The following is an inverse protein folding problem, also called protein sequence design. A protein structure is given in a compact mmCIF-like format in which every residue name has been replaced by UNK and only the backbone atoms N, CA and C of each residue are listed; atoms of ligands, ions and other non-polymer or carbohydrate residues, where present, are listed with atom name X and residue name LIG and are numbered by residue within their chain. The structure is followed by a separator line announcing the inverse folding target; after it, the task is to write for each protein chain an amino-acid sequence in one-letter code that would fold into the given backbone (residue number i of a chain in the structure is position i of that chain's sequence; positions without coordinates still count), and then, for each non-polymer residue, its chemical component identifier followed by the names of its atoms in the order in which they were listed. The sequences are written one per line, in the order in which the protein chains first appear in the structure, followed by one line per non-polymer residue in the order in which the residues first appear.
data_IF_469960037104
#
_entry.id   IF_469960037104
#
_cell.length_a   1.000
_cell.length_b   1.000
_cell.length_c   1.000
_cell.angle_alpha   90.00
_cell.angle_beta   90.00
_cell.angle_gamma   90.00
#
_symmetry.space_group_name_H-M   'P 1'
#
loop_
_entity.id
_entity.type
_entity.pdbx_description
1 polymer ?
#
# COMPACT_ATOMS: atom_id res chain seq x y z
N UNK A 1 -2.69 -10.34 -29.38
CA UNK A 1 -3.34 -10.71 -28.27
C UNK A 1 -2.48 -10.07 -26.67
N UNK A 2 -3.76 -9.32 -27.04
CA UNK A 2 -3.56 -8.25 -25.75
C UNK A 2 -2.91 -8.41 -24.25
N UNK A 3 -3.70 -9.85 -23.56
CA UNK A 3 -3.75 -9.91 -22.21
C UNK A 3 -2.72 -10.91 -22.05
N UNK A 4 -2.02 -11.56 -23.03
CA UNK A 4 -0.64 -12.08 -23.59
C UNK A 4 0.76 -11.08 -23.24
N UNK A 5 0.62 -10.06 -23.74
CA UNK A 5 1.42 -9.12 -23.64
C UNK A 5 2.09 -8.54 -22.12
N UNK A 6 0.56 -8.30 -21.50
CA UNK A 6 -0.08 -7.46 -20.22
C UNK A 6 0.96 -8.61 -19.19
N UNK A 7 0.29 -10.12 -19.36
CA UNK A 7 0.23 -10.86 -18.59
C UNK A 7 2.47 -10.69 -18.36
N UNK A 8 2.70 -11.02 -19.37
CA UNK A 8 4.10 -11.25 -19.21
C UNK A 8 4.72 -10.04 -19.09
N UNK A 9 4.27 -8.48 -19.20
CA UNK A 9 5.26 -7.37 -18.55
C UNK A 9 4.79 -7.88 -16.76
N UNK A 10 3.40 -7.92 -16.65
CA UNK A 10 3.06 -7.86 -15.07
C UNK A 10 4.43 -8.74 -14.61
N UNK A 11 4.57 -10.58 -14.86
CA UNK A 11 4.97 -11.22 -14.32
C UNK A 11 6.84 -10.95 -14.75
N UNK A 12 7.20 -10.26 -15.30
CA UNK A 12 8.41 -9.56 -15.58
C UNK A 12 8.83 -8.53 -14.43
N UNK A 13 7.52 -7.46 -14.12
CA UNK A 13 8.11 -6.03 -13.33
C UNK A 13 7.54 -6.83 -12.11
N UNK A 14 6.85 -7.87 -11.28
CA UNK A 14 7.00 -8.72 -10.32
C UNK A 14 8.45 -9.48 -10.25
N UNK A 15 8.33 -10.08 -11.15
CA UNK A 15 10.02 -10.90 -10.66
C UNK A 15 11.51 -10.05 -10.53
N UNK A 16 11.53 -8.82 -11.52
CA UNK A 16 12.50 -8.08 -10.99
C UNK A 16 12.29 -7.17 -9.92
N UNK A 17 11.33 -6.80 -9.04
CA UNK A 17 10.72 -6.61 -7.59
C UNK A 17 11.15 -7.30 -6.55
N UNK A 18 11.19 -8.62 -7.20
CA UNK A 18 11.29 -9.67 -5.72
C UNK A 18 12.72 -10.07 -5.90
N UNK A 19 13.15 -10.19 -6.92
CA UNK A 19 14.76 -11.23 -6.99
C UNK A 19 15.28 -9.56 -6.09
N UNK A 20 15.21 -7.99 -6.58
CA UNK A 20 16.38 -7.42 -6.55
C UNK A 20 15.64 -6.73 -4.16
N UNK A 21 14.16 -7.37 -4.15
CA UNK A 21 14.10 -7.25 -2.81
C UNK A 21 15.44 -8.62 -1.86
N UNK A 22 14.96 -9.60 -2.21
CA UNK A 22 15.46 -10.92 -2.35
C UNK A 22 16.97 -10.66 -2.03
N UNK A 23 17.81 -10.19 -3.31
CA UNK A 23 19.17 -9.69 -3.79
C UNK A 23 19.62 -8.60 -2.46
N UNK A 24 18.88 -7.70 -1.81
CA UNK A 24 18.97 -6.77 -0.80
C UNK A 24 18.95 -7.08 0.44
N UNK A 25 18.10 -8.50 0.62
CA UNK A 25 17.93 -9.31 2.05
C UNK A 25 19.18 -9.77 2.49
N UNK A 26 19.44 -11.03 1.31
CA UNK A 26 20.84 -11.70 1.42
C UNK A 26 22.51 -11.21 1.30
N UNK A 27 22.72 -10.17 0.57
CA UNK A 27 23.62 -9.02 0.87
C UNK A 27 23.60 -7.94 2.16
N UNK A 28 22.19 -7.99 3.39
CA UNK A 28 22.68 -7.07 4.62
C UNK A 28 22.67 -8.44 5.24
N UNK A 29 22.42 -10.00 5.27
CA UNK A 29 22.63 -10.84 6.14
C UNK A 29 23.99 -10.84 5.95
N UNK A 30 24.68 -11.02 4.87
CA UNK A 30 25.93 -11.15 5.10
C UNK A 30 27.23 -10.42 5.90
N UNK A 31 25.91 -8.97 5.27
CA UNK A 31 26.53 -7.55 6.12
C UNK A 31 26.70 -7.48 7.98
N UNK A 32 25.38 -8.50 8.39
CA UNK A 32 25.25 -8.52 9.46
C UNK A 32 26.15 -9.76 10.41
N UNK A 33 26.52 -10.54 9.77
CA UNK A 33 26.93 -11.79 10.24
C UNK A 33 28.36 -11.83 10.14
N UNK A 34 29.01 -10.62 9.34
CA UNK A 34 30.21 -9.69 9.35
C UNK A 34 30.76 -8.61 10.27
N UNK A 35 29.54 -8.03 10.68
CA UNK A 35 29.47 -6.81 11.90
C UNK A 35 29.14 -7.09 12.99
N UNK A 36 29.91 -6.49 14.07
CA UNK A 36 29.42 -6.47 15.34
C UNK A 36 28.65 -5.32 16.09
N UNK A 37 28.26 -4.71 15.35
CA UNK A 37 28.03 -3.45 15.42
C UNK A 37 26.90 -2.83 15.14
N UNK A 38 25.90 -3.11 14.27
CA UNK A 38 25.04 -2.27 13.60
C UNK A 38 23.13 -2.38 14.05
N UNK A 39 22.56 -1.35 14.18
CA UNK A 39 21.03 -1.11 14.65
C UNK A 39 20.26 -2.19 14.01
N UNK A 40 18.80 -2.71 14.40
CA UNK A 40 18.19 -3.46 14.17
C UNK A 40 17.48 -3.51 12.63
N UNK A 41 17.19 -3.60 11.82
CA UNK A 41 16.73 -4.04 10.22
C UNK A 41 15.92 -3.24 9.87
N UNK A 42 15.16 -1.82 11.07
CA UNK A 42 14.25 -1.35 10.47
C UNK A 42 14.53 -0.06 9.95
N UNK A 43 15.42 0.67 10.61
CA UNK A 43 16.09 2.30 10.30
C UNK A 43 17.14 2.44 9.14
N UNK A 44 17.57 1.51 7.76
CA UNK A 44 18.56 1.68 7.17
C UNK A 44 18.20 1.31 5.93
N UNK A 45 16.63 0.62 6.10
CA UNK A 45 16.11 0.52 4.88
C UNK A 45 15.15 1.59 4.71
N UNK A 46 15.37 3.12 4.56
CA UNK A 46 14.66 3.96 4.82
C UNK A 46 13.32 3.81 3.86
N UNK A 47 12.69 4.54 4.25
CA UNK A 47 10.98 4.65 3.59
C UNK A 47 11.18 5.14 2.27
N UNK A 48 11.93 5.52 1.89
CA UNK A 48 12.77 6.04 0.65
C UNK A 48 13.03 5.29 -0.38
N UNK A 49 13.63 3.96 -0.03
CA UNK A 49 13.97 2.69 -1.00
C UNK A 49 12.58 1.99 -1.20
N UNK A 50 12.21 1.51 -0.46
CA UNK A 50 10.60 0.85 -0.26
C UNK A 50 9.90 1.70 -1.20
N UNK A 51 9.73 3.09 -1.38
CA UNK A 51 9.07 4.14 -2.22
C UNK A 51 9.72 4.01 -3.32
N UNK A 52 10.57 4.56 -3.38
CA UNK A 52 11.13 3.94 -4.81
C UNK A 52 11.07 2.64 -5.84
N UNK A 53 10.97 1.24 -5.05
CA UNK A 53 11.13 0.33 -5.57
C UNK A 53 10.00 -0.07 -6.17
N UNK A 54 8.60 0.61 -5.08
CA UNK A 54 7.00 0.87 -5.23
C UNK A 54 6.98 1.53 -6.43
N UNK A 55 7.55 2.46 -6.29
CA UNK A 55 7.30 3.53 -7.59
C UNK A 55 7.74 2.70 -8.89
N UNK A 56 8.78 2.13 -8.91
CA UNK A 56 8.96 1.76 -10.18
C UNK A 56 8.35 0.15 -10.39
N UNK A 57 7.75 -0.40 -9.14
CA UNK A 57 7.20 -1.75 -9.96
C UNK A 57 5.45 -1.03 -10.54
N UNK A 58 5.01 -0.02 -10.09
CA UNK A 58 3.87 0.55 -10.31
C UNK A 58 4.01 1.04 -12.34
N UNK A 59 5.29 1.97 -12.07
CA UNK A 59 5.27 2.11 -13.84
C UNK A 59 5.92 0.87 -14.58
N UNK A 60 6.43 -0.26 -14.36
CA UNK A 60 6.47 -0.87 -14.94
C UNK A 60 5.65 -2.00 -15.47
N UNK A 61 4.46 -2.27 -14.37
CA UNK A 61 3.50 -2.13 -14.51
C UNK A 61 1.99 -1.91 -15.65
N UNK A 62 2.44 -0.64 -15.71
CA UNK A 62 1.25 0.29 -15.86
C UNK A 62 0.02 0.16 -15.93
N UNK A 63 -0.75 0.68 -16.91
CA UNK A 63 -1.87 0.51 -17.00
C UNK A 63 -2.43 -1.26 -17.44
N UNK A 64 -3.28 -2.10 -16.69
CA UNK A 64 -3.80 -3.85 -17.53
C UNK A 64 -4.89 -3.59 -17.60
N UNK A 65 -5.45 -3.54 -18.79
CA UNK A 65 -6.69 -3.64 -19.25
C UNK A 65 -7.38 -5.18 -18.92
N UNK A 66 -6.53 -6.09 -19.03
CA UNK A 66 -7.64 -7.35 -19.12
C UNK A 66 -7.51 -7.66 -17.47
N UNK A 67 -9.17 -7.82 -17.39
CA UNK A 67 -9.64 -8.57 -15.84
C UNK A 67 -8.97 -9.35 -15.23
N UNK A 68 -8.67 -10.05 -13.90
CA UNK A 68 -8.86 -10.72 -13.13
C UNK A 68 -7.78 -10.58 -11.87
N UNK A 69 -6.61 -11.12 -11.49
CA UNK A 69 -6.49 -11.76 -9.88
C UNK A 69 -5.39 -10.40 -10.34
N UNK A 70 -3.93 -10.39 -11.43
CA UNK A 70 -3.19 -9.18 -11.53
C UNK A 70 -4.00 -8.17 -11.50
N UNK A 71 -5.19 -7.81 -12.08
CA UNK A 71 -5.57 -6.38 -12.49
C UNK A 71 -6.05 -6.21 -10.73
N UNK A 72 -6.92 -7.02 -9.81
CA UNK A 72 -6.85 -6.82 -8.61
C UNK A 72 -5.72 -6.60 -7.97
N UNK A 73 -4.13 -7.34 -8.11
CA UNK A 73 -3.24 -6.93 -7.62
C UNK A 73 -2.82 -5.40 -7.78
N UNK A 74 -2.72 -5.10 -9.02
CA UNK A 74 -3.13 -3.67 -9.09
C UNK A 74 -3.52 -2.70 -8.73
N UNK A 75 -5.31 -2.97 -8.63
CA UNK A 75 -5.77 -2.51 -7.95
C UNK A 75 -5.74 -1.86 -6.34
N UNK A 76 -5.18 -3.09 -5.40
CA UNK A 76 -4.76 -3.01 -4.81
C UNK A 76 -3.10 -1.96 -4.38
N UNK A 77 -2.22 -2.51 -5.23
CA UNK A 77 -0.89 -1.26 -5.20
C UNK A 77 -1.41 0.12 -5.21
N UNK A 78 -2.25 0.49 -6.49
CA UNK A 78 -2.63 1.72 -6.83
C UNK A 78 -3.09 2.43 -4.95
N UNK A 79 -3.81 1.56 -4.51
CA UNK A 79 -4.63 2.06 -3.61
C UNK A 79 -3.85 2.28 -2.02
N UNK A 80 -2.85 1.30 -2.37
CA UNK A 80 -1.29 1.80 -1.17
C UNK A 80 -0.34 2.95 -1.53
N UNK A 81 -0.62 3.35 -2.60
CA UNK A 81 0.47 3.96 -3.15
C UNK A 81 -0.31 5.58 -3.14
N UNK A 82 -1.61 5.41 -3.30
CA UNK A 82 -2.29 6.91 -3.36
C UNK A 82 -2.71 7.08 -1.87
N UNK A 83 -2.47 6.20 -0.61
CA UNK A 83 -2.33 6.06 0.04
C UNK A 83 -1.55 6.66 1.23
N UNK A 84 0.10 5.88 0.52
CA UNK A 84 1.09 6.07 0.83
C UNK A 84 1.68 8.00 0.21
N UNK A 85 1.35 8.40 -0.29
CA UNK A 85 1.13 9.63 -0.72
C UNK A 85 0.55 11.00 0.32
N UNK A 86 -0.74 10.67 0.28
CA UNK A 86 -1.43 10.97 1.77
C UNK A 86 -0.40 11.74 3.13
N UNK A 87 -0.08 10.28 2.92
CA UNK A 87 0.63 10.22 4.23
C UNK A 87 1.80 10.85 4.41
N UNK A 88 2.91 10.90 2.83
CA UNK A 88 3.76 11.70 2.75
C UNK A 88 3.34 13.26 2.37
N UNK A 89 2.72 13.52 2.62
CA UNK A 89 1.99 15.23 2.25
C UNK A 89 1.75 15.49 3.70
N UNK A 90 1.38 14.81 3.93
CA UNK A 90 1.13 14.87 5.98
C UNK A 90 1.87 14.77 6.85
N UNK A 91 3.20 14.61 6.45
CA UNK A 91 4.43 13.35 7.19
C UNK A 91 5.28 14.65 8.23
N UNK A 92 5.16 16.32 8.11
CA UNK A 92 5.46 17.33 9.01
C UNK A 92 4.55 17.02 10.08
N UNK A 93 3.23 16.66 9.92
CA UNK A 93 2.12 16.45 11.08
C UNK A 93 2.21 15.57 11.64
N UNK A 94 2.24 14.34 10.99
CA UNK A 94 2.38 13.00 11.62
C UNK A 94 3.23 12.95 12.52
N UNK A 95 4.70 12.95 12.15
CA UNK A 95 5.97 13.36 13.20
C UNK A 95 5.85 14.14 14.49
N UNK A 96 5.25 15.45 14.14
CA UNK A 96 5.25 16.23 14.93
C UNK A 96 4.06 15.86 16.23
N UNK A 97 3.20 14.85 15.85
CA UNK A 97 1.72 14.81 16.65
C UNK A 97 2.11 13.63 17.02
N UNK A 98 3.32 12.43 16.53
CA UNK A 98 3.66 11.56 16.37
C UNK A 98 2.15 10.33 16.57
N UNK A 99 1.59 10.54 15.67
CA UNK A 99 0.72 9.85 15.33
C UNK A 99 0.77 8.42 14.09
N UNK A 100 2.14 8.51 13.57
CA UNK A 100 2.39 7.40 13.01
C UNK A 100 1.45 5.76 13.14
N UNK A 101 2.31 4.97 14.11
CA UNK A 101 1.41 3.95 14.53
C UNK A 101 -0.03 4.22 14.82
N UNK A 102 -0.15 5.01 15.25
CA UNK A 102 -2.04 4.85 15.66
C UNK A 102 -2.30 5.36 13.65
N UNK A 103 -2.13 5.54 13.46
CA UNK A 103 -2.59 5.83 11.65
C UNK A 103 -2.21 4.33 11.22
N UNK A 104 -1.19 4.18 11.11
CA UNK A 104 -0.75 2.60 10.62
C UNK A 104 -1.82 1.29 11.53
N UNK A 105 -2.12 1.42 12.42
CA UNK A 105 -3.30 0.57 13.11
C UNK A 105 -4.70 1.09 12.49
N UNK A 106 -5.09 2.02 12.51
CA UNK A 106 -6.05 2.13 12.01
C UNK A 106 -6.18 1.67 9.97
N UNK A 107 -5.25 1.39 9.60
CA UNK A 107 -5.53 1.35 8.51
C UNK A 107 -4.68 -0.39 8.34
N UNK A 108 -4.54 -1.12 9.50
CA UNK A 108 -4.24 -2.69 9.68
C UNK A 108 -3.02 -3.12 8.47
N UNK A 109 -2.21 -2.28 7.65
CA UNK A 109 -0.81 -2.79 7.10
C UNK A 109 0.09 -3.88 7.42
N UNK A 110 -0.30 -4.55 9.06
CA UNK A 110 0.86 -5.38 8.87
C UNK A 110 0.28 -6.53 10.22
N UNK A 111 -0.57 -6.49 10.68
CA UNK A 111 -0.98 -7.11 11.70
C UNK A 111 -2.00 -8.63 12.00
N UNK A 112 -2.49 -8.71 10.91
CA UNK A 112 -3.10 -10.30 10.41
C UNK A 112 -4.19 -9.56 9.14
N UNK A 113 -3.68 -11.11 8.11
CA UNK A 113 -4.87 -11.50 6.79
C UNK A 113 -5.12 -12.49 6.65
N UNK A 114 -6.01 -13.25 6.46
CA UNK A 114 -7.07 -11.43 5.92
C UNK A 114 -7.67 -11.12 7.59
N UNK A 115 -7.87 -9.67 7.04
CA UNK A 115 -8.90 -8.85 8.31
C UNK A 115 -10.53 -9.59 8.29
N UNK A 116 -10.84 -9.16 9.75
CA UNK A 116 -11.97 -9.70 10.03
C UNK A 116 -13.31 -9.09 9.19
N UNK A 117 -14.35 -9.83 9.13
CA UNK A 117 -15.44 -9.34 8.01
C UNK A 117 -15.75 -7.86 8.26
N UNK A 118 -16.11 -6.97 7.69
CA UNK A 118 -16.54 -5.65 8.01
C UNK A 118 -15.58 -4.35 8.75
N UNK A 119 -14.38 -4.89 8.32
CA UNK A 119 -13.00 -4.16 8.80
C UNK A 119 -13.41 -2.77 8.36
N UNK A 120 -13.67 -2.42 7.33
CA UNK A 120 -13.80 -1.62 5.89
C UNK A 120 -14.40 -0.29 6.53
N UNK A 121 -15.27 -0.25 7.29
CA UNK A 121 -16.27 0.83 7.93
C UNK A 121 -15.67 1.48 9.36
N UNK A 122 -14.61 0.57 9.95
CA UNK A 122 -14.05 1.02 10.97
C UNK A 122 -12.80 2.10 10.81
N UNK A 123 -12.43 1.86 9.25
CA UNK A 123 -11.17 2.35 8.94
C UNK A 123 -10.97 4.07 9.20
N UNK A 124 -12.06 4.63 8.51
CA UNK A 124 -12.22 5.86 8.07
C UNK A 124 -12.80 7.10 9.61
N UNK A 125 -13.71 6.29 10.46
CA UNK A 125 -13.87 6.75 11.82
C UNK A 125 -12.80 6.27 12.62
N UNK A 126 -11.46 5.54 12.46
CA UNK A 126 -10.26 5.65 13.56
C UNK A 126 -9.53 6.59 13.07
N UNK A 127 -9.39 6.65 11.52
CA UNK A 127 -8.36 8.01 11.48
C UNK A 127 -8.78 9.40 11.81
N UNK A 128 -10.18 9.38 11.60
CA UNK A 128 -11.01 10.72 12.18
C UNK A 128 -10.53 10.35 13.44
N UNK A 129 -10.95 9.64 14.40
CA UNK A 129 -10.71 10.01 15.57
C UNK A 129 -8.94 10.16 16.33
N UNK A 130 -7.93 9.52 15.50
CA UNK A 130 -6.66 9.56 15.80
C UNK A 130 -6.57 11.46 14.89
N UNK A 131 -6.90 12.03 14.11
CA UNK A 131 -6.74 13.33 13.71
C UNK A 131 -7.76 14.55 14.58
N UNK A 132 -8.51 14.31 15.31
CA UNK A 132 -9.12 14.94 16.29
C UNK A 132 -8.46 15.46 17.30
N UNK A 133 -6.98 15.19 17.71
CA UNK A 133 -6.57 15.69 18.69
C UNK A 133 -5.47 16.27 18.22
N UNK A 134 -5.55 16.36 17.08
CA UNK A 134 -3.81 17.17 16.35
C UNK A 134 -3.71 18.31 15.99
N UNK A 135 -2.92 19.30 15.80
CA UNK A 135 -2.89 20.41 15.27
C UNK A 135 -2.73 20.22 13.92
N UNK A 136 -2.82 19.27 13.50
CA UNK A 136 -2.52 18.96 11.34
C UNK A 136 -3.96 20.17 10.55
N UNK A 137 -3.37 20.83 9.82
CA UNK A 137 -3.87 21.32 9.12
C UNK A 137 -4.93 21.00 8.40
N UNK A 138 -6.59 21.62 8.18
CA UNK A 138 -7.55 21.12 7.55
C UNK A 138 -7.14 20.41 6.36
N UNK A 139 -5.98 20.37 5.26
CA UNK A 139 -5.85 20.01 3.99
C UNK A 139 -5.45 18.75 4.41
N UNK A 140 -4.53 18.45 5.63
CA UNK A 140 -3.32 17.43 6.00
C UNK A 140 -4.34 16.55 6.44
N UNK A 141 -5.52 16.86 7.16
CA UNK A 141 -6.19 16.03 7.77
C UNK A 141 -7.57 15.23 6.72
N UNK A 142 -7.82 16.44 5.90
CA UNK A 142 -8.91 15.99 4.69
C UNK A 142 -7.69 14.81 3.74
N UNK A 143 -6.59 14.90 3.50
CA UNK A 143 -5.99 14.03 2.67
C UNK A 143 -5.74 13.02 3.28
N UNK A 144 -5.51 12.95 4.41
CA UNK A 144 -5.46 11.50 5.25
C UNK A 144 -6.65 10.86 5.09
N UNK A 145 -7.72 11.70 5.67
CA UNK A 145 -9.46 10.96 5.50
C UNK A 145 -9.35 10.40 4.15
N UNK A 146 -9.35 11.11 2.83
CA UNK A 146 -9.41 10.54 1.54
C UNK A 146 -8.43 9.39 1.71
N UNK A 147 -7.24 8.85 2.15
CA UNK A 147 -6.53 8.01 1.94
C UNK A 147 -6.72 7.02 2.42
N UNK A 148 -7.96 7.43 3.82
CA UNK A 148 -8.29 6.25 4.39
C UNK A 148 -9.58 5.47 4.07
N UNK A 149 -10.25 6.61 3.25
CA UNK A 149 -11.15 5.90 2.19
C UNK A 149 -11.02 5.18 1.28
N UNK A 150 -9.79 5.25 0.38
CA UNK A 150 -9.48 4.53 -0.64
C UNK A 150 -8.90 3.24 0.10
N UNK A 151 -8.57 3.11 1.08
CA UNK A 151 -8.24 1.54 1.90
C UNK A 151 -9.10 0.76 2.35
N UNK A 152 -10.48 1.64 2.74
CA UNK A 152 -11.64 0.80 3.02
C UNK A 152 -12.32 0.17 2.23
N UNK A 153 -12.35 1.20 0.82
CA UNK A 153 -12.95 0.48 -0.21
C UNK A 153 -12.21 -0.50 -0.84
N UNK A 154 -10.47 -0.60 -0.59
CA UNK A 154 -10.03 -1.81 -0.90
C UNK A 154 -10.06 -3.05 -0.04
N UNK A 155 -10.45 -2.81 1.24
CA UNK A 155 -10.62 -3.82 1.90
C UNK A 155 -12.23 -4.82 1.84
N UNK A 156 -13.91 -3.29 1.49
CA UNK A 156 -14.50 -4.03 0.74
C UNK A 156 -14.45 -4.76 -0.22
N UNK A 157 -13.06 -4.56 -1.70
CA UNK A 157 -12.82 -5.27 -2.74
C UNK A 157 -12.11 -6.54 -1.96
N UNK A 158 -11.26 -6.73 -1.35
CA UNK A 158 -11.01 -8.09 -0.85
C UNK A 158 -11.75 -8.79 0.15
N UNK A 159 -12.76 -8.58 0.85
CA UNK A 159 -13.83 -9.12 1.00
C UNK A 159 -15.01 -10.17 0.06
N UNK A 160 -14.65 -9.46 -1.08
CA UNK A 160 -15.22 -10.48 -2.17
C UNK A 160 -14.51 -11.17 -3.09
N UNK A 161 -13.32 -11.04 -2.93
CA UNK A 161 -12.39 -11.95 -4.00
C UNK A 161 -12.14 -12.84 -2.63
N UNK A 162 -11.81 -12.78 -0.90
CA UNK A 162 -11.84 -13.90 -0.26
C UNK A 162 -13.14 -14.41 -0.12
N UNK A 163 -14.12 -14.05 -0.62
CA UNK A 163 -15.60 -14.86 -0.35
C UNK A 163 -15.68 -15.56 -1.38
N UNK A 164 -15.33 -15.05 -2.92
CA UNK A 164 -15.69 -15.69 -4.12
C UNK A 164 -14.58 -16.11 -5.11
N UNK A 165 -14.15 -17.28 -5.63
CA UNK A 165 -12.84 -17.33 -6.47
C UNK A 165 -13.34 -16.72 -7.84
N UNK A 166 -15.07 -16.43 -8.45
CA UNK A 166 -15.19 -15.95 -9.47
C UNK A 166 -14.93 -14.71 -9.89
N UNK A 167 -15.27 -13.86 -8.60
CA UNK A 167 -15.30 -12.63 -8.27
C UNK A 167 -13.83 -12.13 -8.45
N UNK A 168 -12.44 -12.86 -8.32
CA UNK A 168 -11.40 -12.59 -8.70
C UNK A 168 -10.33 -13.18 -10.27
N UNK A 169 -11.07 -14.06 -10.45
CA UNK A 169 -11.13 -14.48 -12.25
C UNK A 169 -12.01 -13.38 -12.82
N UNK A 170 -12.75 -12.84 -12.64
CA UNK A 170 -13.58 -11.74 -13.00
C UNK A 170 -13.43 -10.07 -12.80
N UNK A 171 -12.55 -9.76 -11.97
CA UNK A 171 -12.21 -8.55 -11.07
C UNK A 171 -11.86 -7.67 -12.56
N UNK A 172 -12.54 -6.57 -12.44
CA UNK A 172 -12.44 -5.48 -13.28
C UNK A 172 -12.49 -4.08 -13.10
N UNK A 173 -12.18 -3.70 -12.04
CA UNK A 173 -12.17 -2.15 -11.29
C UNK A 173 -10.49 -1.51 -12.13
N UNK A 174 -10.67 -0.82 -11.70
CA UNK A 174 -8.97 0.09 -12.01
C UNK A 174 -9.47 1.13 -10.97
N UNK A 175 -8.52 1.60 -10.02
CA UNK A 175 -8.40 2.19 -9.32
C UNK A 175 -8.34 3.98 -9.74
N UNK A 176 -9.39 5.02 -9.00
CA UNK A 176 -9.56 6.06 -9.63
C UNK A 176 -9.50 6.33 -8.45
N UNK A 177 -8.25 7.95 -8.36
CA UNK A 177 -7.78 8.80 -7.35
C UNK A 177 -9.45 9.95 -7.39
N UNK A 178 -9.36 10.34 -8.54
CA UNK A 178 -10.35 11.21 -8.57
C UNK A 178 -11.93 11.00 -7.51
N UNK A 179 -12.30 9.66 -7.24
CA UNK A 179 -13.23 9.18 -6.44
C UNK A 179 -13.14 9.75 -5.54
N UNK A 180 -11.72 9.94 -4.82
CA UNK A 180 -11.38 10.62 -2.98
C UNK A 180 -11.30 12.48 -2.97
N UNK A 181 -11.59 12.72 -4.60
CA UNK A 181 -11.26 14.32 -4.76
C UNK A 181 -10.00 14.45 -4.42
N UNK A 182 -9.21 13.97 -5.63
CA UNK A 182 -8.09 14.71 -6.51
C UNK A 182 -8.82 15.16 -7.46
#
# INVERSE_FOLDING_TARGET
MLCVAEAKRYNFCTGIYNNFTRELFESRKELIESSSTIAPLGSQLGGEFKKMMKCFLMKCIGDLECKGERKQIKFQIDTVEFYGERVTEAQECIEKNDINQSLRNCVALHKQFPLPKGFSPTVVPCVKHVLAGTDCSTDEKKGLERGARAVADLYDQLDMVFADEEYVKNFDLKFDPRKYGL
#
